data_IF_344548066027
#
_entry.id   IF_344548066027
#
_cell.length_a   1.000
_cell.length_b   1.000
_cell.length_c   1.000
_cell.angle_alpha   90.00
_cell.angle_beta   90.00
_cell.angle_gamma   90.00
#
_symmetry.space_group_name_H-M   'P 1'
#
loop_
_entity.id
_entity.type
_entity.pdbx_description
1 polymer ?
2 non-polymer ?
3 water ?
#
# COMPACT_ATOMS: atom_id res chain seq x y z
N UNK A 3 4.18 19.16 -22.45
CA UNK A 3 5.20 20.09 -21.90
C UNK A 3 6.54 19.83 -22.56
N UNK A 4 7.39 20.86 -22.55
CA UNK A 4 8.74 20.78 -23.08
C UNK A 4 9.73 20.81 -21.92
N UNK A 5 9.20 20.61 -20.71
CA UNK A 5 9.98 20.61 -19.49
C UNK A 5 10.90 19.39 -19.50
N UNK A 6 12.20 19.65 -19.30
CA UNK A 6 13.21 18.62 -19.21
C UNK A 6 13.63 18.59 -17.74
N UNK A 7 13.28 17.51 -17.05
CA UNK A 7 13.68 17.37 -15.65
C UNK A 7 15.21 17.25 -15.54
N UNK A 8 15.83 18.17 -14.80
CA UNK A 8 17.24 18.09 -14.42
C UNK A 8 17.32 17.81 -12.91
N UNK A 9 18.43 18.14 -12.26
CA UNK A 9 18.61 17.86 -10.84
C UNK A 9 19.52 16.66 -10.56
N UNK A 10 19.92 16.50 -9.30
CA UNK A 10 20.92 15.48 -8.94
C UNK A 10 20.47 14.05 -9.21
N UNK A 11 19.18 13.76 -9.00
CA UNK A 11 18.68 12.40 -9.26
C UNK A 11 18.68 12.08 -10.76
N UNK A 12 18.21 13.01 -11.58
CA UNK A 12 18.21 12.76 -13.00
C UNK A 12 19.64 12.69 -13.55
N UNK A 13 20.50 13.58 -13.06
CA UNK A 13 21.94 13.59 -13.46
C UNK A 13 22.62 12.24 -13.23
N UNK A 14 22.30 11.62 -12.11
CA UNK A 14 22.97 10.38 -11.70
C UNK A 14 22.09 9.15 -11.81
N UNK A 15 21.01 9.21 -12.58
CA UNK A 15 20.09 8.08 -12.74
C UNK A 15 20.76 6.78 -13.17
N UNK A 16 21.62 6.83 -14.20
CA UNK A 16 22.32 5.64 -14.67
C UNK A 16 23.24 5.07 -13.60
N UNK A 17 24.00 5.95 -12.95
CA UNK A 17 24.91 5.56 -11.89
C UNK A 17 24.21 4.85 -10.74
N UNK A 18 23.17 5.48 -10.21
CA UNK A 18 22.44 4.94 -9.06
C UNK A 18 21.63 3.71 -9.45
N UNK A 19 21.08 3.70 -10.67
CA UNK A 19 20.40 2.49 -11.13
C UNK A 19 21.39 1.31 -11.24
N UNK A 20 22.59 1.58 -11.73
CA UNK A 20 23.59 0.52 -11.83
C UNK A 20 23.85 -0.14 -10.48
N UNK A 21 24.11 0.67 -9.46
CA UNK A 21 24.47 0.11 -8.15
C UNK A 21 23.24 -0.55 -7.52
N UNK A 22 22.10 0.10 -7.61
CA UNK A 22 20.91 -0.42 -6.94
C UNK A 22 20.28 -1.66 -7.59
N UNK A 23 20.32 -1.72 -8.91
CA UNK A 23 19.79 -2.89 -9.60
C UNK A 23 20.66 -4.10 -9.36
N UNK A 24 21.97 -3.90 -9.33
CA UNK A 24 22.88 -5.00 -9.04
C UNK A 24 22.69 -5.49 -7.60
N UNK A 25 22.46 -4.58 -6.65
CA UNK A 25 22.25 -4.97 -5.22
C UNK A 25 20.93 -5.75 -4.98
N UNK A 26 19.85 -5.30 -5.59
CA UNK A 26 18.50 -5.77 -5.26
C UNK A 26 18.04 -6.94 -6.15
N UNK A 27 18.64 -7.06 -7.32
CA UNK A 27 18.32 -8.15 -8.26
C UNK A 27 17.09 -7.85 -9.09
N UNK A 28 16.76 -6.57 -9.22
CA UNK A 28 15.58 -6.18 -9.99
C UNK A 28 16.07 -6.00 -11.46
N UNK A 29 15.35 -6.58 -12.44
CA UNK A 29 15.67 -6.36 -13.85
C UNK A 29 14.75 -5.27 -14.41
N UNK A 30 14.78 -5.04 -15.73
CA UNK A 30 14.04 -3.94 -16.36
C UNK A 30 12.52 -4.09 -16.44
N UNK A 31 12.01 -5.18 -17.03
CA UNK A 31 10.55 -5.37 -17.14
C UNK A 31 9.83 -4.81 -15.89
N UNK A 32 10.52 -4.89 -14.75
CA UNK A 32 10.06 -4.25 -13.55
C UNK A 32 10.07 -2.72 -13.58
N UNK A 33 11.22 -2.12 -13.89
CA UNK A 33 11.44 -0.65 -13.84
C UNK A 33 10.66 0.13 -14.92
N UNK A 34 11.00 -0.08 -16.21
CA UNK A 34 10.27 0.67 -17.25
C UNK A 34 8.82 0.32 -17.22
N UNK A 35 8.49 -0.88 -16.75
CA UNK A 35 7.07 -1.26 -16.58
C UNK A 35 6.40 -0.55 -15.43
N UNK A 36 7.15 -0.29 -14.38
CA UNK A 36 6.64 0.52 -13.29
C UNK A 36 6.46 1.96 -13.80
N UNK A 37 7.42 2.44 -14.60
CA UNK A 37 7.30 3.78 -15.18
C UNK A 37 6.02 3.84 -16.03
N UNK A 38 5.86 2.85 -16.90
CA UNK A 38 4.68 2.74 -17.76
C UNK A 38 3.39 2.38 -16.97
N UNK A 39 3.41 2.62 -15.66
CA UNK A 39 2.18 2.54 -14.82
C UNK A 39 1.79 1.16 -14.30
N UNK A 40 2.46 0.12 -14.79
CA UNK A 40 2.14 -1.26 -14.41
C UNK A 40 2.47 -1.47 -12.95
N UNK A 41 1.63 -2.20 -12.22
CA UNK A 41 1.96 -2.44 -10.82
C UNK A 41 3.14 -3.41 -10.70
N UNK A 42 4.23 -2.92 -10.12
CA UNK A 42 5.39 -3.71 -9.79
C UNK A 42 5.53 -3.64 -8.28
N UNK A 43 5.25 -4.75 -7.59
CA UNK A 43 5.31 -4.80 -6.11
C UNK A 43 6.20 -5.94 -5.55
N UNK A 44 7.03 -6.53 -6.40
CA UNK A 44 7.99 -7.53 -5.98
C UNK A 44 8.85 -6.97 -4.84
N UNK A 45 9.17 -7.83 -3.87
CA UNK A 45 10.00 -7.45 -2.73
C UNK A 45 11.28 -6.78 -3.20
N UNK A 46 11.89 -7.27 -4.27
CA UNK A 46 13.13 -6.67 -4.80
C UNK A 46 12.93 -5.28 -5.39
N UNK A 47 11.82 -5.06 -6.07
CA UNK A 47 11.51 -3.71 -6.56
C UNK A 47 11.38 -2.70 -5.41
N UNK A 48 10.69 -3.07 -4.33
CA UNK A 48 10.61 -2.19 -3.16
C UNK A 48 12.00 -1.82 -2.61
N UNK A 49 12.89 -2.80 -2.55
CA UNK A 49 14.23 -2.54 -2.04
C UNK A 49 15.04 -1.72 -3.03
N UNK A 50 14.71 -1.80 -4.32
CA UNK A 50 15.29 -0.92 -5.33
C UNK A 50 14.90 0.56 -5.07
N UNK A 51 13.62 0.85 -4.82
CA UNK A 51 13.18 2.18 -4.39
C UNK A 51 13.92 2.64 -3.15
N UNK A 52 14.00 1.76 -2.15
CA UNK A 52 14.75 2.04 -0.93
C UNK A 52 16.20 2.38 -1.25
N UNK A 53 16.82 1.62 -2.12
CA UNK A 53 18.22 1.82 -2.44
C UNK A 53 18.47 3.19 -3.07
N UNK A 54 17.60 3.60 -4.00
CA UNK A 54 17.66 4.94 -4.59
C UNK A 54 17.57 6.00 -3.49
N UNK A 55 16.63 5.84 -2.57
CA UNK A 55 16.48 6.86 -1.53
C UNK A 55 17.72 6.94 -0.66
N UNK A 56 18.32 5.79 -0.36
CA UNK A 56 19.54 5.76 0.49
C UNK A 56 20.69 6.44 -0.23
N UNK A 57 20.81 6.18 -1.54
CA UNK A 57 21.89 6.79 -2.32
C UNK A 57 21.70 8.32 -2.45
N UNK A 58 20.46 8.80 -2.39
CA UNK A 58 20.20 10.25 -2.41
C UNK A 58 19.82 10.83 -1.04
N UNK A 59 20.26 10.17 0.03
CA UNK A 59 20.23 10.72 1.39
C UNK A 59 18.85 10.97 2.02
N UNK A 60 17.77 10.55 1.35
CA UNK A 60 16.41 10.76 1.84
C UNK A 60 15.89 9.62 2.68
N UNK A 61 16.66 8.51 2.74
CA UNK A 61 16.36 7.43 3.66
C UNK A 61 17.67 6.86 4.22
N UNK A 62 17.65 6.51 5.50
CA UNK A 62 18.78 5.80 6.10
C UNK A 62 18.69 4.35 5.64
N UNK A 63 19.80 3.64 5.70
CA UNK A 63 19.80 2.20 5.40
C UNK A 63 18.74 1.44 6.22
N UNK A 64 18.49 1.88 7.45
CA UNK A 64 17.50 1.22 8.30
C UNK A 64 16.12 1.85 8.23
N UNK A 65 15.91 2.72 7.25
CA UNK A 65 14.60 3.17 6.90
C UNK A 65 14.11 4.43 7.59
N UNK A 66 15.00 5.36 7.95
CA UNK A 66 14.60 6.66 8.53
C UNK A 66 14.52 7.72 7.42
N UNK A 67 13.33 8.25 7.17
CA UNK A 67 13.09 9.31 6.16
C UNK A 67 13.71 10.65 6.56
N UNK A 68 14.40 11.31 5.62
CA UNK A 68 15.05 12.58 5.86
C UNK A 68 14.48 13.67 4.93
N UNK A 69 13.54 14.45 5.47
CA UNK A 69 12.74 15.42 4.68
C UNK A 69 13.58 16.45 3.92
N UNK A 70 14.59 17.02 4.56
CA UNK A 70 15.38 18.10 3.96
C UNK A 70 16.09 17.60 2.71
N UNK A 71 16.57 16.36 2.76
CA UNK A 71 17.24 15.77 1.62
C UNK A 71 16.27 15.46 0.49
N UNK A 72 15.07 15.04 0.83
CA UNK A 72 14.10 14.70 -0.22
C UNK A 72 13.62 15.96 -0.94
N UNK A 73 13.45 17.06 -0.19
CA UNK A 73 13.05 18.33 -0.80
C UNK A 73 14.13 18.78 -1.76
N UNK A 74 15.38 18.62 -1.38
CA UNK A 74 16.48 18.91 -2.30
C UNK A 74 16.46 18.00 -3.54
N UNK A 75 16.02 16.76 -3.36
CA UNK A 75 15.92 15.78 -4.48
C UNK A 75 14.86 16.10 -5.53
N UNK A 76 13.91 16.97 -5.20
CA UNK A 76 12.88 17.34 -6.18
C UNK A 76 13.52 18.12 -7.34
N UNK A 77 13.29 17.71 -8.60
CA UNK A 77 13.90 18.39 -9.74
C UNK A 77 13.49 19.85 -9.76
N UNK A 78 14.42 20.74 -10.15
CA UNK A 78 14.12 22.17 -10.05
C UNK A 78 12.91 22.61 -10.88
N UNK A 79 12.59 21.89 -11.94
CA UNK A 79 11.51 22.27 -12.86
C UNK A 79 10.13 22.06 -12.26
N UNK A 80 10.07 21.27 -11.19
CA UNK A 80 8.80 20.97 -10.53
C UNK A 80 8.90 21.17 -9.02
N UNK A 81 9.71 22.12 -8.59
CA UNK A 81 9.94 22.38 -7.15
C UNK A 81 8.65 22.61 -6.40
N UNK A 82 7.79 23.48 -6.91
CA UNK A 82 6.57 23.82 -6.16
C UNK A 82 5.69 22.61 -5.96
N UNK A 83 5.29 21.99 -7.07
CA UNK A 83 4.40 20.83 -7.09
C UNK A 83 5.01 19.64 -6.35
N UNK A 84 6.32 19.43 -6.54
CA UNK A 84 7.03 18.31 -5.91
C UNK A 84 7.20 18.47 -4.41
N UNK A 85 7.50 19.67 -3.96
CA UNK A 85 7.57 19.95 -2.53
C UNK A 85 6.23 19.67 -1.90
N UNK A 86 5.16 20.08 -2.55
CA UNK A 86 3.80 19.85 -2.02
C UNK A 86 3.59 18.36 -1.79
N UNK A 87 3.90 17.55 -2.79
CA UNK A 87 3.84 16.09 -2.64
C UNK A 87 4.70 15.53 -1.50
N UNK A 88 5.96 15.97 -1.40
CA UNK A 88 6.82 15.48 -0.35
C UNK A 88 6.28 15.81 1.04
N UNK A 89 5.79 17.03 1.22
CA UNK A 89 5.25 17.47 2.51
C UNK A 89 4.03 16.69 2.86
N UNK A 90 3.26 16.28 1.85
CA UNK A 90 2.04 15.52 2.11
C UNK A 90 2.31 14.05 2.53
N UNK A 91 3.54 13.59 2.30
CA UNK A 91 3.90 12.17 2.46
C UNK A 91 5.02 11.94 3.48
N UNK A 92 5.35 12.99 4.23
CA UNK A 92 6.53 12.99 5.08
C UNK A 92 6.39 12.21 6.41
N UNK A 93 5.18 11.71 6.69
CA UNK A 93 4.90 10.94 7.91
C UNK A 93 4.66 9.46 7.68
N UNK A 94 4.95 8.99 6.48
CA UNK A 94 4.81 7.59 6.11
C UNK A 94 6.02 6.86 6.69
N UNK A 95 5.76 5.72 7.31
CA UNK A 95 6.80 4.87 7.91
C UNK A 95 6.18 3.48 8.07
N UNK A 96 6.70 2.47 7.35
CA UNK A 96 6.13 1.11 7.39
C UNK A 96 6.96 0.21 8.28
N UNK A 97 6.62 -1.07 8.35
CA UNK A 97 7.31 -2.01 9.26
C UNK A 97 8.73 -2.36 8.87
N UNK A 98 9.19 -1.94 7.69
CA UNK A 98 10.45 -2.43 7.17
C UNK A 98 10.99 -1.44 6.16
N UNK A 99 12.30 -1.17 6.19
CA UNK A 99 12.91 -0.13 5.34
C UNK A 99 12.45 -0.14 3.88
N UNK A 100 12.42 -1.31 3.23
CA UNK A 100 11.94 -1.40 1.86
C UNK A 100 10.46 -1.06 1.65
N UNK A 101 9.59 -1.55 2.53
CA UNK A 101 8.14 -1.30 2.41
C UNK A 101 7.92 0.21 2.59
N UNK A 102 8.57 0.80 3.59
CA UNK A 102 8.56 2.26 3.86
C UNK A 102 8.86 3.06 2.60
N UNK A 103 9.96 2.75 1.94
CA UNK A 103 10.28 3.45 0.69
C UNK A 103 9.17 3.26 -0.34
N UNK A 104 8.72 2.02 -0.55
CA UNK A 104 7.75 1.70 -1.63
C UNK A 104 6.43 2.47 -1.44
N UNK A 105 6.01 2.60 -0.20
CA UNK A 105 4.75 3.25 0.14
C UNK A 105 4.88 4.76 0.38
N UNK A 106 6.08 5.27 0.70
CA UNK A 106 6.33 6.70 0.57
C UNK A 106 6.06 7.02 -0.91
N UNK A 107 6.56 6.17 -1.80
CA UNK A 107 6.35 6.32 -3.24
C UNK A 107 4.91 6.14 -3.69
N UNK A 108 4.19 5.19 -3.10
CA UNK A 108 2.77 5.07 -3.44
C UNK A 108 2.00 6.29 -2.93
N UNK A 109 2.37 6.84 -1.77
CA UNK A 109 1.86 8.15 -1.31
C UNK A 109 2.15 9.30 -2.29
N UNK A 110 3.38 9.38 -2.81
CA UNK A 110 3.63 10.36 -3.87
C UNK A 110 2.69 10.21 -5.07
N UNK A 111 2.54 8.97 -5.52
CA UNK A 111 1.61 8.62 -6.60
C UNK A 111 0.16 9.07 -6.29
N UNK A 112 -0.30 8.80 -5.08
CA UNK A 112 -1.66 9.20 -4.60
C UNK A 112 -1.80 10.71 -4.63
N UNK A 113 -0.80 11.39 -4.07
CA UNK A 113 -0.82 12.83 -3.90
C UNK A 113 -0.95 13.58 -5.24
N UNK A 114 -0.19 13.17 -6.24
CA UNK A 114 -0.17 13.84 -7.55
C UNK A 114 0.22 12.84 -8.65
N UNK A 115 -0.75 12.04 -9.12
CA UNK A 115 -0.50 10.99 -10.12
C UNK A 115 0.19 11.47 -11.38
N UNK A 116 -0.23 12.61 -11.93
CA UNK A 116 0.35 13.08 -13.20
C UNK A 116 1.81 13.50 -12.98
N UNK A 117 2.09 14.16 -11.87
CA UNK A 117 3.47 14.59 -11.58
C UNK A 117 4.35 13.36 -11.35
N UNK A 118 3.85 12.41 -10.58
CA UNK A 118 4.61 11.20 -10.26
C UNK A 118 4.91 10.40 -11.53
N UNK A 119 3.90 10.24 -12.38
CA UNK A 119 4.08 9.56 -13.66
C UNK A 119 5.14 10.26 -14.49
N UNK A 120 5.12 11.58 -14.47
CA UNK A 120 6.11 12.39 -15.18
C UNK A 120 7.56 12.12 -14.73
N UNK A 121 7.74 12.06 -13.42
CA UNK A 121 9.07 11.85 -12.84
C UNK A 121 9.62 10.44 -13.12
N UNK A 122 8.79 9.42 -12.89
CA UNK A 122 9.25 8.04 -13.05
C UNK A 122 9.57 7.78 -14.53
N UNK A 123 8.78 8.35 -15.44
CA UNK A 123 9.05 8.17 -16.87
C UNK A 123 10.35 8.81 -17.35
N UNK A 124 10.68 9.98 -16.79
CA UNK A 124 11.91 10.70 -17.12
C UNK A 124 13.13 9.96 -16.57
N UNK A 125 12.99 9.40 -15.38
CA UNK A 125 14.06 8.62 -14.74
C UNK A 125 14.43 7.44 -15.64
N UNK A 126 13.41 6.65 -15.93
CA UNK A 126 13.50 5.49 -16.78
C UNK A 126 14.06 5.72 -18.20
N UNK A 127 13.85 6.91 -18.75
CA UNK A 127 14.32 7.20 -20.11
C UNK A 127 15.81 7.52 -20.13
N UNK A 128 16.35 7.89 -18.97
CA UNK A 128 17.74 8.31 -18.85
C UNK A 128 18.61 7.07 -18.60
N UNK A 129 17.98 5.99 -18.19
CA UNK A 129 18.71 4.79 -17.76
C UNK A 129 18.95 3.85 -18.94
N UNK A 130 17.89 3.40 -19.59
CA UNK A 130 18.05 2.66 -20.83
C UNK A 130 18.17 1.14 -20.76
N UNK A 131 17.18 0.49 -21.39
CA UNK A 131 17.20 -0.93 -21.73
C UNK A 131 16.95 -1.05 -23.23
N UNK B 4 -2.76 -20.92 -7.44
CA UNK B 4 -3.72 -20.88 -8.59
C UNK B 4 -5.18 -21.22 -8.20
N UNK B 5 -5.45 -21.33 -6.90
CA UNK B 5 -6.80 -21.60 -6.40
C UNK B 5 -7.47 -20.26 -6.05
N UNK B 6 -8.66 -20.01 -6.61
CA UNK B 6 -9.41 -18.81 -6.32
C UNK B 6 -10.02 -18.95 -4.93
N UNK B 7 -9.97 -17.88 -4.15
CA UNK B 7 -10.61 -17.91 -2.86
C UNK B 7 -12.13 -17.88 -3.07
N UNK B 8 -12.84 -18.72 -2.33
CA UNK B 8 -14.29 -18.78 -2.36
C UNK B 8 -14.78 -18.53 -0.95
N UNK B 9 -16.06 -18.80 -0.69
CA UNK B 9 -16.63 -18.60 0.63
C UNK B 9 -17.63 -17.46 0.65
N UNK B 10 -18.30 -17.27 1.78
CA UNK B 10 -19.38 -16.31 1.88
C UNK B 10 -18.94 -14.86 1.68
N UNK B 11 -17.75 -14.49 2.16
CA UNK B 11 -17.24 -13.14 1.97
C UNK B 11 -16.93 -12.83 0.50
N UNK B 12 -16.14 -13.68 -0.17
CA UNK B 12 -15.89 -13.46 -1.59
C UNK B 12 -17.18 -13.53 -2.40
N UNK B 13 -18.10 -14.40 -2.03
CA UNK B 13 -19.36 -14.51 -2.77
C UNK B 13 -20.18 -13.23 -2.72
N UNK B 14 -20.22 -12.58 -1.56
CA UNK B 14 -21.04 -11.35 -1.40
C UNK B 14 -20.21 -10.06 -1.39
N UNK B 15 -18.92 -10.14 -1.75
CA UNK B 15 -18.03 -9.00 -1.64
C UNK B 15 -18.53 -7.75 -2.37
N UNK B 16 -18.99 -7.93 -3.61
CA UNK B 16 -19.42 -6.79 -4.42
C UNK B 16 -20.62 -6.10 -3.74
N UNK B 17 -21.58 -6.90 -3.27
CA UNK B 17 -22.75 -6.36 -2.58
C UNK B 17 -22.45 -5.68 -1.25
N UNK B 18 -21.69 -6.36 -0.38
CA UNK B 18 -21.37 -5.83 0.93
C UNK B 18 -20.51 -4.57 0.78
N UNK B 19 -19.59 -4.54 -0.18
CA UNK B 19 -18.80 -3.33 -0.48
C UNK B 19 -19.71 -2.17 -0.91
N UNK B 20 -20.62 -2.44 -1.84
CA UNK B 20 -21.57 -1.42 -2.30
C UNK B 20 -22.26 -0.77 -1.13
N UNK B 21 -22.81 -1.58 -0.22
CA UNK B 21 -23.56 -1.03 0.91
C UNK B 21 -22.69 -0.37 2.00
N UNK B 22 -21.48 -0.90 2.25
CA UNK B 22 -20.56 -0.31 3.22
C UNK B 22 -19.91 0.96 2.69
N UNK B 23 -19.67 1.05 1.38
CA UNK B 23 -19.17 2.31 0.82
C UNK B 23 -20.23 3.41 0.97
N UNK B 24 -21.48 3.05 0.71
CA UNK B 24 -22.58 3.99 0.83
C UNK B 24 -22.75 4.46 2.28
N UNK B 25 -22.67 3.51 3.20
CA UNK B 25 -22.83 3.78 4.64
C UNK B 25 -21.73 4.63 5.24
N UNK B 26 -20.50 4.56 4.70
CA UNK B 26 -19.32 5.16 5.35
C UNK B 26 -18.68 6.35 4.63
N UNK B 27 -19.03 6.57 3.37
CA UNK B 27 -18.41 7.63 2.59
C UNK B 27 -17.00 7.37 2.10
N UNK B 28 -16.54 6.12 2.20
CA UNK B 28 -15.20 5.77 1.68
C UNK B 28 -15.24 5.77 0.15
N UNK B 29 -14.26 6.43 -0.50
CA UNK B 29 -14.08 6.31 -1.95
C UNK B 29 -13.40 5.01 -2.37
N UNK B 30 -13.70 4.56 -3.59
CA UNK B 30 -13.15 3.33 -4.15
C UNK B 30 -11.62 3.31 -4.22
N UNK B 31 -11.00 4.45 -4.56
CA UNK B 31 -9.55 4.46 -4.73
C UNK B 31 -8.86 4.22 -3.41
N UNK B 32 -9.50 4.62 -2.31
CA UNK B 32 -8.99 4.39 -0.96
C UNK B 32 -8.86 2.89 -0.67
N UNK B 33 -9.92 2.14 -0.99
CA UNK B 33 -9.91 0.68 -0.87
C UNK B 33 -8.80 0.06 -1.70
N UNK B 34 -8.64 0.55 -2.94
CA UNK B 34 -7.61 0.03 -3.82
C UNK B 34 -6.23 0.24 -3.26
N UNK B 35 -5.96 1.43 -2.69
CA UNK B 35 -4.64 1.71 -2.12
C UNK B 35 -4.37 0.77 -0.94
N UNK B 36 -5.39 0.56 -0.10
CA UNK B 36 -5.24 -0.36 1.03
C UNK B 36 -4.89 -1.78 0.53
N UNK B 37 -5.54 -2.24 -0.55
CA UNK B 37 -5.25 -3.54 -1.13
C UNK B 37 -3.82 -3.60 -1.70
N UNK B 38 -3.30 -2.47 -2.18
CA UNK B 38 -1.89 -2.36 -2.60
C UNK B 38 -0.91 -2.20 -1.44
N UNK B 39 -1.42 -2.26 -0.22
CA UNK B 39 -0.58 -2.29 0.97
C UNK B 39 -0.34 -0.96 1.65
N UNK B 40 -0.98 0.10 1.18
CA UNK B 40 -0.85 1.42 1.81
C UNK B 40 -1.52 1.46 3.17
N UNK B 41 -0.94 2.24 4.08
CA UNK B 41 -1.64 2.67 5.29
C UNK B 41 -2.78 3.61 5.00
N UNK B 42 -3.97 3.20 5.43
CA UNK B 42 -5.15 4.00 5.32
C UNK B 42 -5.79 4.01 6.69
N UNK B 43 -5.36 4.94 7.55
CA UNK B 43 -5.98 5.08 8.87
C UNK B 43 -7.10 6.13 8.91
N UNK B 44 -7.60 6.48 7.73
CA UNK B 44 -8.75 7.34 7.57
C UNK B 44 -9.91 6.84 8.46
N UNK B 45 -10.56 7.72 9.22
CA UNK B 45 -11.63 7.28 10.11
C UNK B 45 -12.76 6.59 9.36
N UNK B 46 -13.06 7.06 8.14
CA UNK B 46 -14.12 6.44 7.33
C UNK B 46 -13.73 5.04 6.89
N UNK B 47 -12.45 4.85 6.54
CA UNK B 47 -11.95 3.51 6.23
C UNK B 47 -12.07 2.56 7.42
N UNK B 48 -11.68 3.01 8.62
CA UNK B 48 -11.87 2.22 9.84
C UNK B 48 -13.32 1.77 10.01
N UNK B 49 -14.27 2.66 9.73
CA UNK B 49 -15.69 2.28 9.82
C UNK B 49 -16.18 1.40 8.66
N UNK B 50 -15.53 1.51 7.49
CA UNK B 50 -15.75 0.58 6.39
C UNK B 50 -15.37 -0.84 6.77
N UNK B 51 -14.21 -1.01 7.40
CA UNK B 51 -13.78 -2.31 7.92
C UNK B 51 -14.78 -2.82 8.96
N UNK B 52 -15.23 -1.93 9.83
CA UNK B 52 -16.27 -2.27 10.81
C UNK B 52 -17.54 -2.74 10.13
N UNK B 53 -17.96 -2.01 9.11
CA UNK B 53 -19.19 -2.29 8.40
C UNK B 53 -19.11 -3.69 7.78
N UNK B 54 -17.97 -4.02 7.16
CA UNK B 54 -17.80 -5.36 6.57
C UNK B 54 -17.91 -6.46 7.62
N UNK B 55 -17.29 -6.25 8.79
CA UNK B 55 -17.34 -7.22 9.89
C UNK B 55 -18.77 -7.37 10.41
N UNK B 56 -19.50 -6.26 10.50
CA UNK B 56 -20.89 -6.32 10.96
C UNK B 56 -21.75 -7.12 9.98
N UNK B 57 -21.57 -6.82 8.70
CA UNK B 57 -22.32 -7.52 7.65
C UNK B 57 -22.05 -9.01 7.62
N UNK B 58 -20.82 -9.42 7.96
CA UNK B 58 -20.47 -10.84 8.02
C UNK B 58 -20.42 -11.42 9.44
N UNK B 59 -21.17 -10.78 10.34
CA UNK B 59 -21.45 -11.29 11.69
C UNK B 59 -20.28 -11.46 12.67
N UNK B 60 -19.08 -10.99 12.32
CA UNK B 60 -17.94 -11.12 13.24
C UNK B 60 -17.75 -9.95 14.21
N UNK B 61 -18.56 -8.91 14.06
CA UNK B 61 -18.53 -7.76 14.96
C UNK B 61 -19.94 -7.25 15.14
N UNK B 62 -20.31 -6.91 16.37
CA UNK B 62 -21.58 -6.22 16.61
C UNK B 62 -21.46 -4.74 16.19
N UNK B 63 -22.58 -4.09 15.96
CA UNK B 63 -22.59 -2.66 15.68
C UNK B 63 -21.88 -1.91 16.80
N UNK B 64 -21.98 -2.41 18.04
CA UNK B 64 -21.31 -1.77 19.16
C UNK B 64 -19.92 -2.33 19.47
N UNK B 65 -19.32 -3.02 18.51
CA UNK B 65 -17.88 -3.34 18.54
C UNK B 65 -17.43 -4.60 19.27
N UNK B 66 -18.34 -5.54 19.50
CA UNK B 66 -18.00 -6.83 20.14
C UNK B 66 -17.66 -7.90 19.10
N UNK B 67 -16.43 -8.40 19.19
CA UNK B 67 -15.92 -9.40 18.23
C UNK B 67 -16.55 -10.77 18.48
N UNK B 68 -16.88 -11.47 17.38
CA UNK B 68 -17.45 -12.82 17.45
C UNK B 68 -16.54 -13.84 16.78
N UNK B 69 -15.74 -14.51 17.61
CA UNK B 69 -14.70 -15.42 17.13
C UNK B 69 -15.24 -16.49 16.18
N UNK B 70 -16.34 -17.15 16.58
CA UNK B 70 -16.88 -18.27 15.80
C UNK B 70 -17.24 -17.83 14.40
N UNK B 71 -17.79 -16.63 14.28
CA UNK B 71 -18.21 -16.12 12.98
C UNK B 71 -16.99 -15.76 12.14
N UNK B 72 -15.97 -15.19 12.76
CA UNK B 72 -14.78 -14.82 12.01
C UNK B 72 -14.06 -16.02 11.48
N UNK B 73 -14.03 -17.11 12.26
CA UNK B 73 -13.36 -18.34 11.84
C UNK B 73 -14.12 -18.92 10.62
N UNK B 74 -15.44 -18.86 10.67
CA UNK B 74 -16.27 -19.28 9.53
C UNK B 74 -16.04 -18.41 8.27
N UNK B 75 -15.71 -17.15 8.48
CA UNK B 75 -15.46 -16.15 7.41
C UNK B 75 -14.15 -16.40 6.66
N UNK B 76 -13.27 -17.20 7.24
CA UNK B 76 -11.99 -17.50 6.60
C UNK B 76 -12.31 -18.34 5.36
N UNK B 77 -11.80 -17.93 4.19
CA UNK B 77 -12.12 -18.71 2.97
C UNK B 77 -11.68 -20.18 3.08
N UNK B 78 -12.45 -21.11 2.49
CA UNK B 78 -12.17 -22.55 2.57
C UNK B 78 -10.76 -22.96 2.15
N UNK B 79 -10.19 -22.27 1.17
CA UNK B 79 -8.87 -22.59 0.61
C UNK B 79 -7.72 -22.32 1.58
N UNK B 80 -7.96 -21.49 2.59
CA UNK B 80 -6.92 -21.08 3.53
C UNK B 80 -7.36 -21.19 4.99
N UNK B 81 -8.20 -22.18 5.31
CA UNK B 81 -8.68 -22.36 6.69
C UNK B 81 -7.55 -22.51 7.69
N UNK B 82 -6.57 -23.37 7.43
CA UNK B 82 -5.51 -23.58 8.43
C UNK B 82 -4.74 -22.28 8.70
N UNK B 83 -4.18 -21.69 7.64
CA UNK B 83 -3.34 -20.50 7.82
C UNK B 83 -4.20 -19.32 8.27
N UNK B 84 -5.45 -19.22 7.80
CA UNK B 84 -6.34 -18.12 8.17
C UNK B 84 -6.76 -18.21 9.64
N UNK B 85 -7.03 -19.43 10.08
CA UNK B 85 -7.42 -19.66 11.48
C UNK B 85 -6.27 -19.23 12.36
N UNK B 86 -5.05 -19.59 12.00
CA UNK B 86 -3.89 -19.18 12.80
C UNK B 86 -3.87 -17.65 13.00
N UNK B 87 -4.13 -16.90 11.95
CA UNK B 87 -4.13 -15.44 12.03
C UNK B 87 -5.24 -14.96 12.96
N UNK B 88 -6.42 -15.48 12.78
CA UNK B 88 -7.56 -15.03 13.58
C UNK B 88 -7.32 -15.31 15.06
N UNK B 89 -6.84 -16.50 15.41
CA UNK B 89 -6.54 -16.83 16.82
C UNK B 89 -5.48 -15.96 17.39
N UNK B 90 -4.51 -15.57 16.57
CA UNK B 90 -3.43 -14.70 17.05
C UNK B 90 -3.90 -13.26 17.27
N UNK B 91 -5.13 -12.93 16.84
CA UNK B 91 -5.61 -11.56 16.86
C UNK B 91 -6.95 -11.35 17.59
N UNK B 92 -7.46 -12.44 18.16
CA UNK B 92 -8.81 -12.47 18.71
C UNK B 92 -8.96 -11.69 20.03
N UNK B 93 -7.83 -11.31 20.61
CA UNK B 93 -7.76 -10.60 21.88
C UNK B 93 -7.84 -9.10 21.70
N UNK B 94 -7.73 -8.64 20.44
CA UNK B 94 -7.65 -7.21 20.16
C UNK B 94 -8.97 -6.53 20.44
N UNK B 95 -8.95 -5.48 21.25
CA UNK B 95 -10.18 -4.81 21.66
C UNK B 95 -9.91 -3.36 22.00
N UNK B 96 -10.64 -2.47 21.33
CA UNK B 96 -10.57 -1.05 21.64
C UNK B 96 -11.97 -0.66 22.03
N UNK B 97 -12.15 0.50 22.64
CA UNK B 97 -13.47 0.85 23.18
C UNK B 97 -14.45 1.38 22.12
N UNK B 98 -13.94 1.82 20.96
CA UNK B 98 -14.79 2.23 19.80
C UNK B 98 -14.80 1.12 18.78
N UNK B 99 -15.95 0.92 18.13
CA UNK B 99 -16.16 -0.20 17.22
C UNK B 99 -15.29 -0.08 15.94
N UNK B 100 -15.26 1.09 15.32
CA UNK B 100 -14.43 1.28 14.12
C UNK B 100 -12.94 1.01 14.41
N UNK B 101 -12.44 1.51 15.52
CA UNK B 101 -11.04 1.32 15.89
C UNK B 101 -10.74 -0.16 16.17
N UNK B 102 -11.66 -0.83 16.85
CA UNK B 102 -11.55 -2.27 17.10
C UNK B 102 -11.41 -3.03 15.78
N UNK B 103 -12.30 -2.77 14.80
CA UNK B 103 -12.24 -3.40 13.49
C UNK B 103 -10.90 -3.13 12.81
N UNK B 104 -10.51 -1.87 12.83
CA UNK B 104 -9.24 -1.45 12.22
C UNK B 104 -8.02 -2.16 12.86
N UNK B 105 -7.98 -2.21 14.18
CA UNK B 105 -6.84 -2.80 14.86
C UNK B 105 -6.78 -4.31 14.74
N UNK B 106 -7.95 -4.96 14.67
CA UNK B 106 -7.99 -6.39 14.41
C UNK B 106 -7.35 -6.65 13.04
N UNK B 107 -7.73 -5.87 12.03
CA UNK B 107 -7.11 -5.96 10.71
C UNK B 107 -5.63 -5.65 10.66
N UNK B 108 -5.15 -4.71 11.45
CA UNK B 108 -3.71 -4.42 11.43
C UNK B 108 -2.96 -5.60 12.06
N UNK B 109 -3.60 -6.23 13.04
CA UNK B 109 -3.08 -7.45 13.63
C UNK B 109 -3.01 -8.58 12.59
N UNK B 110 -4.06 -8.74 11.78
CA UNK B 110 -4.03 -9.73 10.70
C UNK B 110 -2.84 -9.51 9.79
N UNK B 111 -2.63 -8.25 9.42
CA UNK B 111 -1.61 -7.90 8.45
C UNK B 111 -0.23 -8.21 8.99
N UNK B 112 -0.04 -7.90 10.28
CA UNK B 112 1.24 -8.15 10.97
C UNK B 112 1.50 -9.65 11.14
N UNK B 113 0.44 -10.37 11.52
CA UNK B 113 0.49 -11.80 11.73
C UNK B 113 0.99 -12.59 10.53
N UNK B 114 0.47 -12.27 9.34
CA UNK B 114 0.77 -12.97 8.11
C UNK B 114 0.50 -12.03 6.93
N UNK B 115 1.46 -11.17 6.64
CA UNK B 115 1.20 -10.16 5.62
C UNK B 115 0.98 -10.72 4.23
N UNK B 116 1.65 -11.83 3.87
CA UNK B 116 1.44 -12.40 2.52
C UNK B 116 0.02 -12.95 2.41
N UNK B 117 -0.44 -13.62 3.45
CA UNK B 117 -1.80 -14.20 3.41
C UNK B 117 -2.83 -13.09 3.39
N UNK B 118 -2.61 -12.07 4.22
CA UNK B 118 -3.49 -10.89 4.27
C UNK B 118 -3.57 -10.17 2.94
N UNK B 119 -2.42 -9.95 2.29
CA UNK B 119 -2.41 -9.40 0.95
C UNK B 119 -3.22 -10.24 -0.04
N UNK B 120 -3.07 -11.57 0.03
CA UNK B 120 -3.84 -12.48 -0.85
C UNK B 120 -5.33 -12.25 -0.68
N UNK B 121 -5.77 -12.20 0.56
CA UNK B 121 -7.21 -12.02 0.84
C UNK B 121 -7.75 -10.64 0.42
N UNK B 122 -7.04 -9.57 0.78
CA UNK B 122 -7.48 -8.22 0.45
C UNK B 122 -7.42 -7.95 -1.05
N UNK B 123 -6.42 -8.49 -1.76
CA UNK B 123 -6.36 -8.31 -3.22
C UNK B 123 -7.53 -9.04 -3.90
N UNK B 124 -7.85 -10.25 -3.44
CA UNK B 124 -8.98 -11.02 -3.96
C UNK B 124 -10.27 -10.24 -3.80
N UNK B 125 -10.47 -9.71 -2.61
CA UNK B 125 -11.63 -8.87 -2.32
C UNK B 125 -11.65 -7.63 -3.23
N UNK B 126 -10.53 -6.94 -3.33
CA UNK B 126 -10.46 -5.72 -4.13
C UNK B 126 -10.70 -6.00 -5.61
N UNK B 127 -10.31 -7.17 -6.08
CA UNK B 127 -10.51 -7.60 -7.46
C UNK B 127 -11.95 -8.02 -7.78
N UNK B 128 -12.76 -8.19 -6.74
CA UNK B 128 -14.14 -8.66 -6.89
C UNK B 128 -15.14 -7.49 -6.91
N UNK B 129 -14.80 -6.39 -6.25
CA UNK B 129 -15.74 -5.28 -6.02
C UNK B 129 -15.89 -4.28 -7.17
N UNK B 130 -14.87 -4.16 -8.01
CA UNK B 130 -14.88 -3.19 -9.11
C UNK B 130 -15.31 -1.74 -8.86
N UNK B 131 -15.23 -0.97 -9.95
CA UNK B 131 -15.74 0.41 -10.04
C UNK B 131 -15.34 1.03 -11.39
X LIG C 1 6.41 13.40 -7.14
X LIG C 1 7.54 13.20 -6.27
X LIG C 1 8.41 14.44 -6.23
X LIG C 1 9.78 14.09 -6.41
X LIG C 1 10.26 13.24 -5.36
X LIG C 1 11.71 12.85 -5.64
X LIG D 1 12.17 9.52 -7.63
X LIG D 1 12.76 9.02 -8.83
X LIG D 1 12.01 7.77 -9.30
X LIG D 1 12.65 6.60 -8.80
X LIG D 1 12.13 5.43 -9.42
X LIG E 1 -5.53 -13.13 6.78
X LIG E 1 -6.68 -13.96 6.92
X LIG E 1 -7.64 -13.29 7.90
X LIG E 1 -8.93 -13.86 7.77
X LIG E 1 -9.93 -12.93 8.16
X LIG E 1 -11.29 -13.36 7.63
X LIG E 1 -11.68 -12.54 6.54
X LIG F 1 -9.93 -3.61 -0.05
X LIG F 1 -10.76 -3.69 1.11
X LIG F 1 -10.24 -4.62 2.07
X LIG F 1 -11.34 -5.26 2.94
X LIG F 1 -10.98 -6.62 3.22
X LIG F 1 -11.96 -7.36 3.95
X LIG F 1 -11.84 -8.84 3.63
X LIG F 1 -11.15 -9.52 4.68
#
# INVERSE_FOLDING_TARGET
>A
MDVNMKLTGRIMDAAKEVDHTCRSSTGVPRDMLHRYAEGQTVDDDDFKCYLKCIMVEFNSLSDDGVFVLEEELENVPPEIKEEGHRVVHSCKHINHDEACETAYQIHQCYKQSDPELYSLVVRAFDATIGD
>B
MDVNMKLTGRIMDAAKEVDHTCRSSTGVPRDMLHRYAEGQTVDDDDFKCYLKCIMVEFNSLSDDGVFVLEEELENVPPEIKEEGHRVVHSCKHINHDEACETAYQIHQCYKQSDPELYSLVVRAFDATIGD
>C hetero
1 PG0 O2 C4 C3 O1 C2 C1
>D hetero
1 PG0 O2 C4 C3 O1 C2
>E hetero
1 PG0 O2 C4 C3 O1 C2 C1 OTT
>F hetero
1 PG0 C5 O2 C4 C3 O1 C2 C1 OTT
#
